data_IF_350184858409
#
_entry.id   IF_350184858409
#
_cell.length_a   1.000
_cell.length_b   1.000
_cell.length_c   1.000
_cell.angle_alpha   90.00
_cell.angle_beta   90.00
_cell.angle_gamma   90.00
#
_symmetry.space_group_name_H-M   'P 1'
#
loop_
_entity.id
_entity.type
_entity.pdbx_description
1 polymer ?
#
# COMPACT_ATOMS: atom_id res chain seq x y z
N UNK A 1 -1.80 -41.82 24.13
CA UNK A 1 -1.05 -41.01 23.88
C UNK A 1 -2.22 -39.78 23.18
N UNK A 2 -2.86 -39.20 23.93
CA UNK A 2 -3.41 -37.98 23.96
C UNK A 2 -3.39 -37.36 22.70
N UNK A 3 -4.55 -37.33 22.27
CA UNK A 3 -4.54 -36.16 21.08
C UNK A 3 -5.47 -34.79 21.90
N UNK A 4 -4.63 -34.13 22.62
CA UNK A 4 -4.60 -32.94 23.13
C UNK A 4 -5.37 -31.66 21.70
N UNK A 5 -6.25 -32.15 21.54
CA UNK A 5 -6.98 -31.28 20.58
C UNK A 5 -7.66 -29.59 20.77
N UNK A 6 -6.54 -29.22 20.60
CA UNK A 6 -6.81 -27.63 20.80
C UNK A 6 -8.27 -27.28 21.13
N UNK A 7 -8.47 -26.78 21.92
CA UNK A 7 -10.15 -25.65 21.98
C UNK A 7 -10.10 -24.73 21.31
N UNK A 8 -10.36 -24.63 20.24
CA UNK A 8 -10.64 -23.21 19.47
C UNK A 8 -12.08 -22.89 19.91
N UNK A 9 -12.08 -21.28 20.12
CA UNK A 9 -13.19 -20.70 20.10
C UNK A 9 -14.63 -21.42 19.15
N UNK A 10 -15.99 -21.58 19.80
CA UNK A 10 -16.59 -22.86 19.26
C UNK A 10 -17.90 -22.09 18.13
N UNK A 11 -17.65 -20.54 17.90
CA UNK A 11 -18.37 -20.29 16.55
C UNK A 11 -17.52 -19.56 15.56
N UNK A 12 -17.81 -20.09 14.16
CA UNK A 12 -16.61 -19.38 13.33
C UNK A 12 -16.88 -17.82 13.14
N UNK A 13 -15.78 -17.00 13.14
CA UNK A 13 -15.50 -15.45 13.18
C UNK A 13 -16.19 -15.61 11.55
N UNK A 14 -17.12 -14.34 11.59
CA UNK A 14 -17.18 -13.73 10.00
C UNK A 14 -16.47 -12.25 9.82
N UNK A 15 -16.08 -12.43 8.76
CA UNK A 15 -15.35 -11.52 7.82
C UNK A 15 -16.08 -11.06 6.55
N UNK A 16 -16.20 -9.44 6.82
CA UNK A 16 -16.65 -9.06 5.62
C UNK A 16 -15.79 -8.45 4.80
N UNK A 17 -15.53 -8.23 3.55
CA UNK A 17 -14.90 -8.01 2.63
C UNK A 17 -14.94 -7.14 1.56
N UNK A 18 -15.21 -5.51 2.02
CA UNK A 18 -15.84 -4.34 1.05
C UNK A 18 -14.62 -4.05 0.05
N UNK A 19 -15.34 -4.25 -1.28
CA UNK A 19 -14.00 -4.48 -2.21
C UNK A 19 -14.83 -2.72 -2.64
N UNK A 20 -13.95 -2.15 -2.96
CA UNK A 20 -13.86 -0.79 -3.96
C UNK A 20 -13.21 -0.67 -5.31
N UNK A 21 -14.29 -0.76 -6.03
CA UNK A 21 -13.75 -1.01 -7.60
C UNK A 21 -12.09 -0.76 -7.83
N UNK A 22 -11.63 -1.37 -8.68
CA UNK A 22 -10.32 -1.10 -8.98
C UNK A 22 -9.72 -1.28 -7.72
N UNK A 23 -9.70 -2.05 -6.84
CA UNK A 23 -9.02 -2.97 -5.90
C UNK A 23 -7.86 -3.50 -6.47
N UNK A 24 -6.69 -4.15 -5.59
CA UNK A 24 -5.30 -4.81 -6.11
C UNK A 24 -6.37 -6.01 -5.84
N UNK A 25 -5.98 -6.96 -6.70
CA UNK A 25 -6.58 -8.34 -6.95
C UNK A 25 -5.69 -9.28 -5.71
N UNK A 26 -4.49 -8.78 -5.89
CA UNK A 26 -3.00 -9.90 -4.59
C UNK A 26 -3.29 -8.90 -3.20
N UNK A 27 -3.73 -7.76 -3.48
CA UNK A 27 -3.96 -7.53 -1.71
C UNK A 27 -5.04 -7.95 -1.02
N UNK A 28 -6.43 -8.66 -2.38
CA UNK A 28 -7.71 -8.76 -1.59
C UNK A 28 -7.36 -10.43 -1.02
N UNK A 29 -6.66 -11.27 -2.26
CA UNK A 29 -6.31 -12.77 -2.37
C UNK A 29 -5.66 -13.22 -1.04
N UNK A 30 -4.20 -12.44 -0.91
CA UNK A 30 -3.40 -12.68 -0.17
C UNK A 30 -3.93 -12.56 0.85
N UNK A 31 -5.22 -11.97 1.50
CA UNK A 31 -6.04 -11.84 3.01
C UNK A 31 -6.91 -13.30 3.00
N UNK A 32 -7.71 -13.12 2.07
CA UNK A 32 -8.58 -14.33 1.83
C UNK A 32 -7.99 -15.43 1.54
N UNK A 33 -7.04 -16.04 1.13
CA UNK A 33 -6.11 -17.19 1.29
C UNK A 33 -6.11 -18.20 2.27
N UNK A 34 -5.29 -16.57 3.32
CA UNK A 34 -5.19 -17.54 5.01
C UNK A 34 -6.06 -17.29 5.67
N UNK A 35 -7.02 -17.20 5.17
CA UNK A 35 -8.05 -17.71 6.51
C UNK A 35 -8.87 -19.13 5.28
N UNK A 36 -9.06 -18.93 4.59
CA UNK A 36 -9.12 -20.28 3.78
C UNK A 36 -8.36 -21.41 3.70
N UNK A 37 -7.18 -21.40 4.07
CA UNK A 37 -6.05 -22.62 4.37
C UNK A 37 -5.84 -22.73 6.15
N UNK A 38 -6.58 -21.61 6.99
CA UNK A 38 -6.68 -22.19 8.41
C UNK A 38 -7.79 -22.87 8.49
N UNK A 39 -8.80 -22.55 7.63
CA UNK A 39 -10.38 -23.54 7.74
C UNK A 39 -9.85 -24.85 7.04
N UNK A 40 -9.23 -24.75 5.90
CA UNK A 40 -8.54 -26.31 5.70
C UNK A 40 -7.39 -27.51 6.11
N UNK A 41 -6.91 -26.39 6.90
CA UNK A 41 -5.78 -27.16 7.92
C UNK A 41 -5.95 -27.47 9.44
N UNK A 42 -7.42 -27.12 9.85
CA UNK A 42 -7.76 -27.22 11.01
C UNK A 42 -8.87 -27.99 10.89
N UNK A 43 -9.35 -28.44 9.79
CA UNK A 43 -10.33 -29.59 9.34
C UNK A 43 -11.68 -28.79 9.64
N UNK A 44 -11.99 -27.36 10.23
CA UNK A 44 -13.09 -27.05 10.79
C UNK A 44 -13.20 -25.92 9.88
N UNK A 45 -14.86 -24.92 10.19
CA UNK A 45 -14.80 -23.81 9.82
C UNK A 45 -14.56 -23.07 10.71
N UNK A 46 -13.28 -22.39 10.64
CA UNK A 46 -13.08 -21.45 11.41
C UNK A 46 -13.75 -19.90 11.65
N UNK A 47 -13.37 -19.47 10.18
CA UNK A 47 -14.13 -18.24 9.54
C UNK A 47 -15.01 -18.68 8.36
N UNK A 48 -15.67 -17.59 8.43
CA UNK A 48 -16.78 -17.33 7.04
C UNK A 48 -16.60 -15.60 6.70
N UNK A 49 -16.44 -15.74 5.40
CA UNK A 49 -16.56 -14.48 4.81
C UNK A 49 -17.16 -14.26 4.01
N UNK A 50 -17.99 -12.72 3.93
CA UNK A 50 -19.12 -12.13 2.70
C UNK A 50 -18.33 -10.66 2.37
N UNK A 51 -17.98 -11.04 0.56
CA UNK A 51 -17.94 -10.04 -0.34
C UNK A 51 -18.79 -8.87 0.09
N UNK A 52 -18.95 -7.24 0.05
CA UNK A 52 -19.43 -6.16 -0.24
C UNK A 52 -19.18 -5.88 -1.10
N UNK A 53 -19.94 -4.96 -2.60
CA UNK A 53 -20.22 -3.62 -3.10
C UNK A 53 -20.57 -3.11 -2.23
N UNK A 54 -20.05 -1.80 -3.23
CA UNK A 54 -20.56 -0.56 -2.70
C UNK A 54 -22.08 -0.25 -3.31
N UNK A 55 -22.50 -0.79 -4.06
CA UNK A 55 -23.69 -0.63 -4.73
C UNK A 55 -24.39 -1.77 -5.12
N UNK A 56 -24.15 -3.46 -5.13
CA UNK A 56 -24.96 -4.22 -5.42
C UNK A 56 -24.00 -5.51 -6.48
N UNK A 57 -23.51 -3.88 -7.29
CA UNK A 57 -22.76 -5.00 -8.15
C UNK A 57 -21.24 -5.26 -8.63
N UNK A 58 -21.08 -5.54 -9.37
CA UNK A 58 -19.95 -6.65 -9.62
C UNK A 58 -18.60 -5.52 -8.84
N UNK A 59 -17.47 -6.10 -8.72
CA UNK A 59 -16.90 -5.87 -8.04
C UNK A 59 -15.63 -5.89 -9.35
N UNK A 60 -15.19 -5.14 -10.43
CA UNK A 60 -13.86 -5.25 -10.85
C UNK A 60 -12.47 -5.03 -9.96
N UNK A 61 -11.80 -5.96 -9.76
CA UNK A 61 -10.09 -5.47 -9.94
C UNK A 61 -9.22 -4.87 -10.92
N UNK A 62 -8.49 -4.49 -10.46
CA UNK A 62 -7.41 -3.06 -11.00
C UNK A 62 -6.94 -3.98 -12.26
N UNK A 63 -6.44 -5.73 -12.22
CA UNK A 63 -6.27 -6.49 -13.27
C UNK A 63 -7.04 -7.13 -13.80
N UNK A 64 -8.83 -6.96 -14.07
CA UNK A 64 -9.72 -7.41 -14.72
C UNK A 64 -10.71 -8.23 -14.69
N UNK A 65 -9.79 -8.93 -13.28
CA UNK A 65 -10.78 -9.82 -12.41
C UNK A 65 -12.12 -9.48 -11.84
N UNK A 66 -12.70 -10.10 -11.83
CA UNK A 66 -14.10 -9.75 -11.52
C UNK A 66 -14.75 -10.81 -10.58
N UNK A 67 -15.38 -9.80 -8.90
CA UNK A 67 -15.89 -10.46 -7.97
C UNK A 67 -16.87 -10.07 -7.89
N UNK A 68 -17.75 -11.45 -7.56
CA UNK A 68 -19.81 -11.23 -7.44
C UNK A 68 -19.44 -10.40 -6.06
N UNK A 69 -20.42 -9.83 -5.57
CA UNK A 69 -20.95 -9.56 -4.12
C UNK A 69 -22.09 -10.42 -3.63
N UNK A 70 -21.95 -10.98 -2.21
CA UNK A 70 -23.24 -11.13 -1.47
C UNK A 70 -23.70 -10.26 -0.63
N UNK A 71 -23.58 -9.24 -0.60
CA UNK A 71 -24.14 -8.28 -0.33
C UNK A 71 -23.50 -6.68 -0.57
N UNK A 72 -24.44 -5.84 -0.62
CA UNK A 72 -24.23 -4.21 -1.00
C UNK A 72 -23.81 -3.62 1.02
N UNK A 73 -23.12 -2.54 0.45
CA UNK A 73 -23.05 -1.27 1.55
C UNK A 73 -24.93 -0.25 1.62
N UNK A 74 -25.11 -1.44 2.79
CA UNK A 74 -26.23 -0.72 3.26
C UNK A 74 -27.00 -2.14 4.09
N UNK A 75 -26.56 -3.05 3.58
CA UNK A 75 -27.70 -4.81 3.34
C UNK A 75 -27.56 -4.78 5.10
N UNK A 76 -28.05 -5.20 5.78
CA UNK A 76 -28.03 -5.94 7.40
C UNK A 76 -26.91 -7.54 7.26
N UNK A 77 -26.17 -6.66 7.37
CA UNK A 77 -24.58 -7.36 8.15
C UNK A 77 -24.06 -7.16 9.36
N UNK A 78 -23.85 -8.47 10.02
CA UNK A 78 -22.79 -8.17 11.01
C UNK A 78 -21.67 -9.12 10.82
N UNK A 79 -20.23 -8.77 11.01
CA UNK A 79 -19.19 -9.07 11.16
C UNK A 79 -18.41 -8.89 12.49
N UNK A 80 -17.54 -9.82 12.57
CA UNK A 80 -16.06 -9.65 13.56
C UNK A 80 -15.20 -8.73 13.19
N UNK A 81 -14.93 -8.64 11.78
CA UNK A 81 -13.90 -7.63 11.24
C UNK A 81 -14.34 -7.56 9.75
N UNK A 82 -14.26 -6.14 9.36
CA UNK A 82 -14.58 -5.58 8.26
C UNK A 82 -13.10 -5.18 7.34
N UNK A 83 -12.82 -6.03 6.51
CA UNK A 83 -11.90 -5.49 5.60
C UNK A 83 -12.24 -4.49 4.58
N UNK A 84 -11.84 -3.50 4.12
CA UNK A 84 -12.02 -2.67 3.22
C UNK A 84 -10.43 -2.67 2.34
N UNK A 85 -11.03 -2.96 1.09
CA UNK A 85 -9.88 -2.89 -0.35
C UNK A 85 -10.30 -1.85 -1.19
N UNK A 86 -9.30 -1.18 -1.11
CA UNK A 86 -9.02 -0.38 -2.36
C UNK A 86 -8.05 -0.27 -3.18
N UNK A 87 -7.67 0.38 -4.45
CA UNK A 87 -6.81 0.72 -5.24
C UNK A 87 -6.66 1.34 -6.09
N UNK A 88 -5.98 1.28 -7.25
CA UNK A 88 -6.40 2.82 -8.13
C UNK A 88 -5.57 3.89 -7.82
N UNK A 89 -6.78 4.77 -7.68
CA UNK A 89 -6.48 6.11 -7.30
C UNK A 89 -8.00 6.12 -5.90
N UNK A 90 -7.44 6.22 -4.51
CA UNK A 90 -8.12 5.87 -3.23
C UNK A 90 -8.68 7.27 -3.26
N UNK A 91 -7.90 8.24 -3.66
CA UNK A 91 -8.90 9.63 -3.48
C UNK A 91 -9.80 10.17 -4.26
N UNK A 92 -9.97 9.49 -5.33
CA UNK A 92 -11.39 9.59 -6.42
C UNK A 92 -12.54 9.05 -5.74
N UNK A 93 -12.03 8.36 -4.59
CA UNK A 93 -13.63 7.38 -4.25
C UNK A 93 -14.16 8.80 -2.85
N UNK A 94 -15.48 8.79 -3.27
CA UNK A 94 -16.28 9.79 -1.79
C UNK A 94 -17.52 8.70 -2.61
N UNK A 95 -17.74 8.35 -1.04
CA UNK A 95 -19.27 8.07 -0.78
C UNK A 95 -19.92 7.91 0.34
N UNK A 96 -21.08 9.36 0.10
CA UNK A 96 -21.60 9.26 1.56
C UNK A 96 -21.96 7.77 2.85
N UNK A 97 -22.58 7.02 1.46
CA UNK A 97 -23.58 6.03 2.30
C UNK A 97 -22.73 5.55 2.74
N UNK A 98 -21.53 4.89 1.80
CA UNK A 98 -20.53 4.22 2.48
C UNK A 98 -19.38 4.35 3.52
N UNK A 99 -19.43 6.08 3.86
CA UNK A 99 -18.32 6.01 5.01
C UNK A 99 -19.81 6.39 6.07
N UNK A 100 -20.76 6.39 6.23
CA UNK A 100 -21.82 6.26 6.76
C UNK A 100 -21.83 4.98 7.37
N UNK A 101 -22.12 3.91 6.33
CA UNK A 101 -21.91 2.60 6.43
C UNK A 101 -20.93 2.03 7.04
N UNK A 102 -19.55 2.12 7.06
CA UNK A 102 -18.35 2.23 7.73
C UNK A 102 -18.69 2.30 8.99
N UNK A 103 -19.09 3.90 9.53
CA UNK A 103 -19.26 4.00 10.91
C UNK A 103 -20.27 3.30 11.52
N UNK A 104 -21.16 2.86 11.10
CA UNK A 104 -21.96 1.80 11.45
C UNK A 104 -21.38 0.52 11.97
N UNK A 105 -20.91 0.09 10.86
CA UNK A 105 -20.48 -1.22 11.34
C UNK A 105 -18.92 -0.77 12.47
N UNK A 106 -18.64 0.17 12.35
CA UNK A 106 -16.99 0.45 13.54
C UNK A 106 -18.08 0.89 15.45
N UNK A 107 -19.12 1.08 14.87
CA UNK A 107 -20.24 1.61 16.24
C UNK A 107 -20.69 0.01 17.01
N UNK A 108 -21.38 -0.51 15.86
CA UNK A 108 -21.39 -2.01 16.74
C UNK A 108 -20.57 -3.39 17.10
N UNK A 109 -18.92 -2.89 16.59
CA UNK A 109 -17.83 -3.14 17.40
C UNK A 109 -17.27 -3.72 16.03
N UNK A 110 -17.93 -4.20 15.16
CA UNK A 110 -16.64 -4.46 13.77
C UNK A 110 -15.00 -4.15 14.02
N UNK A 111 -14.17 -5.07 13.85
CA UNK A 111 -12.81 -4.68 14.02
C UNK A 111 -12.34 -4.30 12.62
N UNK A 112 -12.26 -2.57 12.47
CA UNK A 112 -11.66 -1.90 11.26
C UNK A 112 -10.68 -2.22 10.18
N UNK A 113 -10.29 -3.38 9.34
CA UNK A 113 -9.14 -3.32 8.20
C UNK A 113 -8.85 -2.76 7.26
N UNK A 114 -8.18 -2.01 6.96
CA UNK A 114 -7.70 -0.96 5.58
C UNK A 114 -6.80 -1.71 4.87
N UNK A 115 -7.13 -2.34 3.82
CA UNK A 115 -5.92 -2.89 3.21
C UNK A 115 -5.33 -1.88 1.60
N UNK A 116 -4.11 -2.07 1.57
CA UNK A 116 -3.38 -1.17 0.55
C UNK A 116 -4.64 0.59 0.87
N UNK A 117 -5.50 0.95 -0.35
CA UNK A 117 -5.83 2.09 -0.54
C UNK A 117 -6.67 2.45 0.46
N UNK A 118 -7.91 1.17 0.93
CA UNK A 118 -8.41 0.59 1.92
C UNK A 118 -8.42 1.54 3.42
N UNK A 119 -7.08 2.05 4.14
CA UNK A 119 -6.41 2.69 4.63
C UNK A 119 -7.14 4.71 4.56
N UNK A 120 -6.88 4.78 3.04
CA UNK A 120 -7.36 6.39 2.81
C UNK A 120 -9.06 5.94 3.31
N UNK A 121 -9.37 5.06 2.63
CA UNK A 121 -11.03 5.22 2.67
C UNK A 121 -11.86 5.40 4.05
N UNK A 122 -10.82 4.51 4.96
CA UNK A 122 -11.09 4.60 6.37
C UNK A 122 -10.83 5.54 7.17
N UNK A 123 -9.80 6.55 6.42
CA UNK A 123 -9.83 7.70 7.19
C UNK A 123 -10.65 8.92 6.65
N UNK A 124 -11.21 9.17 5.13
CA UNK A 124 -11.88 9.26 4.54
C UNK A 124 -13.69 9.32 5.37
N UNK A 125 -13.62 8.33 5.83
CA UNK A 125 -15.34 7.92 6.98
C UNK A 125 -14.46 8.35 8.18
N UNK A 126 -13.72 9.53 8.40
CA UNK A 126 -12.83 9.31 10.02
C UNK A 126 -12.88 8.88 11.03
N UNK A 127 -12.67 7.34 10.65
CA UNK A 127 -12.17 6.30 11.50
C UNK A 127 -10.77 6.06 11.66
N UNK A 128 -9.84 7.30 11.24
CA UNK A 128 -8.66 7.25 11.96
C UNK A 128 -8.25 8.22 12.42
N UNK A 129 -8.75 9.23 12.73
CA UNK A 129 -8.12 10.57 13.10
C UNK A 129 -7.96 10.12 14.77
N UNK A 130 -6.68 10.83 14.61
CA UNK A 130 -5.71 10.76 15.99
C UNK A 130 -5.27 9.89 16.17
N UNK A 131 -5.11 8.47 15.04
CA UNK A 131 -4.89 6.93 15.39
C UNK A 131 -3.65 6.79 14.32
N UNK A 132 -2.81 5.69 14.81
CA UNK A 132 -1.36 5.35 14.18
C UNK A 132 -2.50 4.53 12.98
N UNK A 133 -1.48 4.31 12.04
CA UNK A 133 -2.05 3.70 10.50
C UNK A 133 -0.77 3.54 9.86
N UNK A 134 -1.10 2.56 8.79
CA UNK A 134 -0.32 2.33 7.50
C UNK A 134 -1.11 2.76 5.94
N UNK A 135 -0.28 3.19 5.11
CA UNK A 135 -0.97 2.61 3.86
C UNK A 135 -0.19 2.40 3.42
N UNK A 136 -0.64 1.95 1.54
CA UNK A 136 0.28 1.78 0.65
C UNK A 136 1.67 2.61 0.39
N UNK A 137 2.43 2.23 0.59
CA UNK A 137 3.59 3.67 -0.34
C UNK A 137 3.53 4.62 -1.08
N UNK A 138 3.00 4.32 -2.11
CA UNK A 138 2.19 5.15 -3.13
C UNK A 138 1.47 6.09 -3.05
N UNK A 139 0.35 5.69 -1.47
CA UNK A 139 -0.28 6.92 -1.58
C UNK A 139 -0.02 7.59 -0.05
N UNK A 140 1.27 7.34 0.30
CA UNK A 140 1.21 7.56 1.77
C UNK A 140 1.49 9.80 1.75
N UNK A 141 2.16 9.88 0.76
CA UNK A 141 2.11 11.45 0.82
C UNK A 141 0.83 12.03 0.82
N UNK A 142 -0.17 11.99 -0.44
CA UNK A 142 -1.51 12.18 -0.15
C UNK A 142 -2.27 11.89 0.62
N UNK A 143 -1.77 10.60 1.54
CA UNK A 143 -2.87 10.60 2.76
C UNK A 143 -2.12 11.13 3.92
N UNK A 144 -0.66 11.63 4.24
CA UNK A 144 -0.80 12.54 5.25
C UNK A 144 -0.75 13.83 4.93
N UNK A 145 -1.21 14.39 3.58
CA UNK A 145 -1.55 15.58 3.23
C UNK A 145 -2.93 15.84 3.60
N UNK A 146 -3.74 15.01 3.14
CA UNK A 146 -5.03 14.63 3.44
C UNK A 146 -5.86 14.71 4.76
N UNK A 147 -4.78 13.68 5.80
CA UNK A 147 -5.38 13.22 6.69
C UNK A 147 -3.80 13.69 8.15
N UNK A 148 -3.90 15.04 8.20
CA UNK A 148 -3.18 15.28 9.27
C UNK A 148 -2.76 15.09 10.71
N UNK A 149 -3.88 14.62 11.34
CA UNK A 149 -4.51 13.86 12.72
C UNK A 149 -3.78 12.86 12.90
N UNK A 150 -3.79 12.03 11.55
CA UNK A 150 -3.32 10.52 11.48
C UNK A 150 -1.85 10.45 11.34
N UNK A 151 -1.36 9.41 12.36
CA UNK A 151 -0.20 8.95 12.56
C UNK A 151 0.17 8.14 11.67
N UNK A 152 0.88 8.23 10.41
CA UNK A 152 1.20 7.10 9.34
C UNK A 152 2.50 6.63 9.36
N UNK A 153 2.71 5.16 9.93
CA UNK A 153 3.88 4.71 9.91
C UNK A 153 4.16 4.14 8.28
N UNK A 154 5.73 3.86 8.38
CA UNK A 154 6.10 3.00 7.22
C UNK A 154 6.15 1.72 7.10
N UNK A 155 5.60 0.76 7.95
CA UNK A 155 5.44 -0.79 8.25
C UNK A 155 4.81 -0.96 7.45
N UNK A 156 4.42 -2.81 7.34
CA UNK A 156 3.74 -3.16 6.39
C UNK A 156 1.91 -3.32 6.82
N UNK A 157 1.64 -3.30 8.04
CA UNK A 157 0.50 -3.60 8.71
C UNK A 157 0.88 -2.72 10.58
N UNK A 158 -0.44 -2.32 10.91
CA UNK A 158 -0.44 -1.07 12.47
C UNK A 158 -1.82 -1.47 12.98
N UNK A 159 -1.25 -2.09 14.06
CA UNK A 159 -2.67 -2.49 14.94
C UNK A 159 -2.85 -1.00 16.01
N UNK A 160 -3.92 -0.44 16.29
CA UNK A 160 -4.54 0.72 17.26
C UNK A 160 -6.17 0.47 17.13
N UNK A 161 -5.90 -0.65 18.34
CA UNK A 161 -7.42 -1.14 19.15
C UNK A 161 -8.06 -1.92 17.89
N UNK A 162 -9.53 -1.23 18.08
CA UNK A 162 -10.10 -1.98 16.74
C UNK A 162 -10.23 -1.21 15.14
N UNK A 163 -8.63 -0.31 14.86
CA UNK A 163 -8.38 -0.09 14.20
C UNK A 163 -7.37 -0.82 13.27
N UNK A 164 -7.36 -1.35 12.14
CA UNK A 164 -6.03 -2.26 11.59
C UNK A 164 -5.73 -1.69 10.58
N UNK A 165 -4.42 -1.48 10.03
CA UNK A 165 -4.26 -1.10 8.86
C UNK A 165 -3.08 -1.78 7.92
N UNK A 166 -2.84 -2.07 6.25
CA UNK A 166 -1.81 -2.73 5.86
C UNK A 166 -1.76 -2.31 4.53
N UNK A 167 -0.96 -2.40 4.67
CA UNK A 167 -0.13 -1.89 3.03
C UNK A 167 -0.43 -2.20 1.71
N UNK A 168 -0.82 -3.68 1.88
CA UNK A 168 -1.42 -4.21 0.70
C UNK A 168 -0.67 -5.63 -0.36
N UNK A 169 -1.00 -5.57 -0.93
CA UNK A 169 -0.09 -6.57 -1.92
C UNK A 169 0.08 -7.60 -1.00
N UNK A 170 1.16 -8.73 -0.68
CA UNK A 170 1.60 -9.28 0.12
C UNK A 170 1.66 -9.17 1.64
N UNK A 171 1.72 -8.13 2.24
CA UNK A 171 1.11 -7.47 3.86
C UNK A 171 -0.09 -7.86 4.29
N UNK A 172 -1.06 -8.46 2.89
CA UNK A 172 -1.83 -8.75 3.41
C UNK A 172 -2.01 -10.45 4.39
N UNK A 173 -1.42 -11.17 3.54
CA UNK A 173 -0.77 -12.39 3.83
C UNK A 173 -0.69 -12.41 5.69
N UNK A 174 0.73 -11.73 5.78
CA UNK A 174 1.48 -11.15 7.20
C UNK A 174 0.32 -10.84 8.05
N UNK A 175 -0.43 -9.64 7.85
CA UNK A 175 -1.63 -9.70 9.10
C UNK A 175 -2.32 -10.98 8.85
N UNK A 176 -2.98 -11.77 7.94
CA UNK A 176 -3.91 -12.29 8.46
C UNK A 176 -3.46 -13.10 9.01
N UNK A 177 -1.98 -14.42 9.09
CA UNK A 177 -1.54 -15.21 9.73
C UNK A 177 -1.03 -14.32 11.37
N UNK A 178 -1.34 -13.03 11.42
CA UNK A 178 -0.73 -12.90 12.96
C UNK A 178 -2.41 -12.80 13.31
N UNK A 179 -3.36 -12.30 12.39
CA UNK A 179 -4.43 -12.16 13.03
C UNK A 179 -5.22 -13.77 13.83
N UNK A 180 -4.71 -15.01 12.55
CA UNK A 180 -5.26 -16.26 12.97
C UNK A 180 -4.10 -16.65 14.39
N UNK A 181 -3.50 -16.02 14.08
CA UNK A 181 -2.30 -16.13 15.35
C UNK A 181 -2.93 -16.06 16.62
N UNK A 182 -3.12 -14.51 16.77
CA UNK A 182 -3.67 -14.10 17.70
C UNK A 182 -5.70 -15.00 18.58
N UNK A 183 -5.99 -15.69 17.37
CA UNK A 183 -7.48 -16.59 17.01
C UNK A 183 -7.37 -17.16 17.90
N UNK A 184 -6.53 -18.41 17.23
CA UNK A 184 -6.03 -19.71 17.17
C UNK A 184 -5.09 -20.09 17.70
N UNK A 185 -3.79 -19.49 18.18
CA UNK A 185 -2.57 -19.94 18.96
C UNK A 185 -1.58 -19.84 17.37
N UNK A 186 -0.35 -19.99 17.89
CA UNK A 186 1.02 -20.25 17.10
C UNK A 186 0.82 -21.39 16.16
N UNK A 187 0.39 -22.78 16.73
CA UNK A 187 0.77 -23.98 15.73
C UNK A 187 -0.54 -23.94 14.48
N UNK A 188 -1.32 -22.89 14.53
CA UNK A 188 -2.12 -23.12 13.41
C UNK A 188 -1.53 -22.01 12.65
N UNK A 189 -0.81 -20.89 12.76
CA UNK A 189 -0.38 -19.56 11.85
C UNK A 189 1.04 -20.19 11.50
N UNK A 190 1.97 -21.19 12.29
CA UNK A 190 2.77 -21.54 11.38
C UNK A 190 2.36 -22.20 9.98
N UNK A 191 1.39 -23.42 10.54
CA UNK A 191 0.90 -24.42 9.32
C UNK A 191 0.09 -23.62 8.35
N UNK A 192 -0.18 -22.45 8.02
CA UNK A 192 -0.87 -21.64 7.16
C UNK A 192 0.15 -20.82 6.43
N UNK A 193 1.36 -20.58 7.31
CA UNK A 193 2.46 -19.96 6.61
C UNK A 193 3.26 -20.91 5.58
N UNK A 194 3.46 -22.07 6.62
CA UNK A 194 4.37 -22.96 5.68
C UNK A 194 3.19 -23.84 4.20
N UNK A 195 2.26 -23.45 4.11
CA UNK A 195 1.09 -24.40 3.04
C UNK A 195 1.70 -22.61 2.10
N UNK A 196 1.99 -21.75 2.24
CA UNK A 196 2.08 -21.02 1.01
C UNK A 196 3.25 -20.29 1.09
N UNK A 197 4.57 -21.61 1.73
CA UNK A 197 5.93 -21.47 1.41
C UNK A 197 6.46 -20.37 1.69
N UNK A 198 6.27 -19.72 2.64
CA UNK A 198 6.76 -18.83 3.97
C UNK A 198 7.73 -18.98 4.59
N UNK A 199 9.10 -19.07 4.53
CA UNK A 199 10.05 -19.96 5.05
C UNK A 199 10.27 -18.91 6.59
N UNK A 200 10.39 -17.12 6.22
CA UNK A 200 9.99 -16.38 7.03
C UNK A 200 8.78 -15.63 7.35
N UNK A 201 8.74 -14.96 8.15
CA UNK A 201 7.46 -14.33 8.71
C UNK A 201 7.64 -12.70 8.74
N UNK A 202 7.28 -11.88 7.75
CA UNK A 202 7.67 -10.62 7.99
C UNK A 202 6.81 -9.42 9.02
N UNK A 203 7.57 -9.29 9.75
CA UNK A 203 7.09 -8.50 11.18
C UNK A 203 6.18 -7.06 10.42
N UNK A 204 5.48 -6.59 11.49
CA UNK A 204 4.57 -4.98 11.05
C UNK A 204 4.98 -4.01 11.02
N UNK A 205 6.34 -3.82 11.53
CA UNK A 205 7.52 -3.24 11.38
C UNK A 205 8.40 -2.91 10.28
N UNK A 206 8.38 -4.18 9.62
CA UNK A 206 9.17 -4.23 8.34
C UNK A 206 9.11 -3.16 7.11
N UNK A 207 9.76 -2.73 6.40
CA UNK A 207 9.56 -1.22 5.70
C UNK A 207 9.09 -2.43 4.11
N UNK A 208 7.81 -1.67 4.08
CA UNK A 208 7.13 -1.71 3.01
C UNK A 208 8.03 -2.23 1.64
N UNK A 209 9.61 -1.43 1.38
CA UNK A 209 10.14 -1.37 0.26
C UNK A 209 11.60 -1.97 0.46
N UNK A 210 12.27 -2.66 -0.61
CA UNK A 210 13.28 -2.77 -0.18
C UNK A 210 14.51 -1.36 0.06
N UNK A 211 15.75 -1.52 0.58
CA UNK A 211 16.22 -0.94 1.13
C UNK A 211 17.29 -0.56 -0.22
N UNK A 212 17.71 1.18 -0.08
CA UNK A 212 18.55 1.95 -0.96
C UNK A 212 19.35 0.77 -1.63
N UNK A 213 20.34 -0.20 -1.02
CA UNK A 213 21.22 -1.33 -1.20
C UNK A 213 20.37 -2.35 -2.60
N UNK A 214 19.62 -2.82 -2.15
CA UNK A 214 18.86 -3.78 -2.91
C UNK A 214 18.21 -2.80 -4.09
N UNK A 215 17.46 -1.58 -4.15
CA UNK A 215 17.08 -1.40 -4.79
C UNK A 215 17.79 -0.53 -6.16
N UNK A 216 19.24 -0.32 -5.66
CA UNK A 216 19.63 0.13 -6.56
C UNK A 216 20.77 -0.62 -6.75
N UNK A 217 21.80 -1.95 -6.13
CA UNK A 217 22.62 -2.76 -6.33
C UNK A 217 23.69 -2.59 -5.73
N UNK A 218 23.89 -1.46 -5.11
CA UNK A 218 25.03 -0.99 -4.27
C UNK A 218 24.77 -1.28 -2.47
N UNK A 219 26.28 -1.69 -2.69
CA UNK A 219 26.90 -2.12 -1.02
C UNK A 219 27.68 -0.96 -0.52
N UNK A 220 28.20 -0.10 -1.27
CA UNK A 220 28.90 1.59 -0.98
C UNK A 220 28.26 2.40 -0.40
N UNK A 221 28.31 2.79 0.82
CA UNK A 221 27.98 3.40 2.44
C UNK A 221 27.38 4.93 1.84
N UNK A 222 28.60 5.37 0.50
CA UNK A 222 28.94 6.59 -0.11
C UNK A 222 27.50 7.06 -0.62
N UNK A 223 28.10 6.46 -1.50
CA UNK A 223 26.79 6.41 -2.46
C UNK A 223 25.26 5.86 -2.12
N UNK A 224 25.09 5.46 -0.50
CA UNK A 224 24.01 4.89 -0.58
C UNK A 224 23.26 6.19 0.27
N UNK A 225 24.22 7.16 1.07
CA UNK A 225 24.32 8.11 1.77
C UNK A 225 23.69 9.09 0.85
N UNK A 226 24.35 9.26 -0.19
CA UNK A 226 23.97 10.40 -1.19
C UNK A 226 22.87 9.67 -2.02
N UNK A 227 22.32 8.97 -2.53
CA UNK A 227 20.98 8.41 -2.71
C UNK A 227 19.99 8.58 -1.77
N UNK A 228 20.04 8.41 -0.58
CA UNK A 228 18.97 8.67 0.38
C UNK A 228 18.65 10.64 0.90
N UNK A 229 19.87 11.02 0.21
CA UNK A 229 19.48 12.33 0.36
C UNK A 229 18.73 12.86 -0.88
N UNK A 230 19.14 12.12 -2.11
CA UNK A 230 18.35 12.33 -3.12
C UNK A 230 16.81 12.04 -3.21
N UNK A 231 16.62 11.04 -2.51
CA UNK A 231 15.60 10.35 -2.35
C UNK A 231 14.19 11.28 -1.53
N UNK A 232 15.20 12.11 -0.38
CA UNK A 232 14.92 12.84 0.59
C UNK A 232 14.33 14.45 0.21
N UNK A 233 14.89 14.57 -0.48
CA UNK A 233 15.00 15.96 -1.19
C UNK A 233 15.11 16.32 -3.07
N UNK A 234 13.34 15.88 -3.18
CA UNK A 234 12.79 15.61 -4.35
C UNK A 234 12.29 16.92 -4.81
N UNK A 235 11.58 17.58 -4.07
CA UNK A 235 11.02 18.96 -4.72
C UNK A 235 12.23 20.37 -4.76
N UNK A 236 13.22 20.65 -3.47
CA UNK A 236 14.13 21.05 -3.68
C UNK A 236 15.88 20.45 -4.05
N UNK A 237 16.04 19.95 -4.97
CA UNK A 237 17.62 19.12 -5.21
C UNK A 237 18.41 19.92 -4.79
N UNK A 238 18.97 18.91 -3.59
CA UNK A 238 20.37 19.70 -3.74
C UNK A 238 22.16 19.59 -4.35
N UNK A 239 22.38 20.75 -3.95
CA UNK A 239 23.88 20.58 -5.18
C UNK A 239 24.57 19.67 -4.90
N UNK A 240 25.83 19.14 -5.97
CA UNK A 240 26.45 17.92 -5.64
C UNK A 240 27.33 18.09 -4.50
N UNK A 241 28.20 19.57 -4.26
CA UNK A 241 28.81 19.98 -3.33
C UNK A 241 27.67 18.97 -2.49
N UNK A 242 26.69 19.46 -1.97
CA UNK A 242 26.10 18.63 -0.80
C UNK A 242 26.26 17.46 -0.51
N UNK A 243 25.66 16.57 -1.82
CA UNK A 243 25.83 15.52 -2.01
C UNK A 243 27.20 14.91 -1.50
N UNK A 244 28.33 15.81 -2.15
CA UNK A 244 29.37 15.14 -1.54
C UNK A 244 29.84 15.29 -0.25
N UNK A 245 29.37 16.36 0.46
CA UNK A 245 29.57 16.67 1.71
C UNK A 245 28.87 15.46 2.56
N UNK A 246 27.53 15.39 2.35
CA UNK A 246 26.57 14.10 2.73
C UNK A 246 27.49 12.53 2.89
N UNK A 247 28.46 12.43 2.03
CA UNK A 247 29.09 11.19 1.53
C UNK A 247 30.17 11.34 2.04
N UNK A 248 30.42 12.08 2.51
CA UNK A 248 32.05 12.12 3.42
C UNK A 248 33.26 12.06 2.46
N UNK A 249 33.14 12.79 1.08
CA UNK A 249 33.94 12.32 -0.12
C UNK A 249 33.99 13.84 -0.76
N UNK A 250 35.09 13.84 -1.63
CA UNK A 250 35.13 15.15 -2.60
C UNK A 250 33.97 14.78 -4.24
N UNK A 251 33.75 16.14 -4.43
CA UNK A 251 33.08 15.57 -5.62
C UNK A 251 33.35 14.49 -6.90
N UNK A 252 34.54 15.07 -7.20
CA UNK A 252 34.90 14.03 -8.28
C UNK A 252 35.00 12.83 -8.21
N UNK A 253 35.57 12.57 -6.34
CA UNK A 253 35.55 11.04 -5.85
C UNK A 253 33.64 10.63 -5.58
N UNK A 254 32.72 10.78 -5.55
CA UNK A 254 31.65 11.10 -5.46
C UNK A 254 31.18 10.74 -7.05
N UNK A 255 31.15 11.33 -8.02
CA UNK A 255 30.78 11.02 -9.34
C UNK A 255 31.65 9.89 -10.39
N UNK A 256 32.91 9.31 -9.89
CA UNK A 256 33.40 8.33 -10.15
C UNK A 256 32.97 7.40 -9.41
N UNK A 257 32.14 6.95 -8.37
CA UNK A 257 31.86 6.10 -7.49
C UNK A 257 30.31 6.01 -8.13
N UNK A 258 29.67 7.06 -8.09
CA UNK A 258 28.27 6.89 -9.08
C UNK A 258 28.38 5.96 -10.26
N UNK A 259 29.20 6.37 -10.97
CA UNK A 259 29.68 5.80 -12.26
C UNK A 259 29.90 4.35 -12.13
N UNK A 260 30.53 4.17 -11.12
CA UNK A 260 31.31 2.46 -10.65
C UNK A 260 30.08 1.75 -10.41
N UNK A 261 29.29 2.43 -9.05
CA UNK A 261 28.34 1.46 -8.51
C UNK A 261 26.97 1.06 -9.04
N UNK A 262 26.40 2.40 -9.99
CA UNK A 262 24.79 2.52 -10.53
C UNK A 262 25.28 3.12 -12.14
N UNK A 263 26.18 2.33 -12.69
CA UNK A 263 26.40 2.47 -14.02
C UNK A 263 26.04 3.65 -14.28
N UNK A 264 25.62 4.86 -13.76
CA UNK A 264 25.08 5.85 -14.14
C UNK A 264 25.64 7.18 -13.48
N UNK A 265 26.41 8.79 -14.38
CA UNK A 265 26.52 9.77 -13.46
C UNK A 265 25.75 10.46 -12.33
N UNK A 266 26.39 10.88 -11.46
CA UNK A 266 25.46 11.16 -10.41
C UNK A 266 24.37 12.37 -10.37
N UNK A 267 24.16 13.04 -11.47
CA UNK A 267 23.83 13.80 -11.97
C UNK A 267 21.81 13.17 -13.12
N UNK A 268 22.74 12.58 -13.91
CA UNK A 268 21.68 11.52 -14.43
C UNK A 268 20.63 10.65 -13.58
N UNK A 269 21.64 9.97 -12.52
CA UNK A 269 20.92 9.59 -11.49
C UNK A 269 20.07 10.06 -10.61
N UNK A 270 20.24 11.41 -10.00
CA UNK A 270 19.42 12.19 -9.53
C UNK A 270 18.10 12.66 -10.20
N UNK A 271 18.44 13.02 -11.74
CA UNK A 271 17.60 13.18 -12.84
C UNK A 271 16.14 12.12 -13.03
N UNK A 272 16.70 10.65 -12.57
CA UNK A 272 16.12 9.53 -12.52
C UNK A 272 15.18 9.24 -11.50
N UNK A 273 16.01 9.64 -10.57
CA UNK A 273 14.83 9.66 -8.93
C UNK A 273 14.18 10.73 -9.09
N UNK A 274 14.05 11.56 -9.76
CA UNK A 274 13.01 12.99 -9.98
C UNK A 274 11.57 12.70 -10.83
N UNK A 275 12.76 11.91 -11.60
CA UNK A 275 11.35 11.72 -12.96
C UNK A 275 10.74 10.01 -12.39
N UNK A 276 11.65 9.42 -11.83
CA UNK A 276 10.75 8.28 -11.58
C UNK A 276 9.52 8.61 -10.30
N UNK A 277 9.52 9.83 -9.17
CA UNK A 277 8.62 10.17 -8.62
C UNK A 277 7.53 11.01 -9.21
N UNK A 278 7.89 11.89 -10.40
CA UNK A 278 7.04 12.43 -11.47
C UNK A 278 6.07 11.24 -11.86
N UNK A 279 6.64 10.60 -12.31
CA UNK A 279 5.76 8.77 -12.90
C UNK A 279 4.98 8.81 -11.51
N UNK A 280 4.91 8.37 -10.64
CA UNK A 280 3.83 8.44 -9.47
C UNK A 280 3.04 9.24 -9.18
N UNK A 281 3.62 10.46 -9.06
CA UNK A 281 2.54 11.75 -8.80
C UNK A 281 1.32 11.80 -10.01
N UNK A 282 1.40 11.31 -11.48
CA UNK A 282 1.31 11.47 -12.43
C UNK A 282 0.08 10.42 -12.61
N UNK A 283 0.53 9.51 -11.86
CA UNK A 283 -0.63 8.15 -11.59
C UNK A 283 -1.54 8.29 -10.54
N UNK A 284 -1.34 8.76 -9.82
CA UNK A 284 -1.66 8.74 -8.48
C UNK A 284 -2.08 9.87 -7.78
N UNK A 285 -2.20 10.86 -8.18
CA UNK A 285 -2.25 12.25 -7.79
C UNK A 285 -3.37 12.99 -9.28
N UNK A 286 -4.40 13.74 -8.49
CA UNK A 286 -4.96 15.07 -9.57
C UNK A 286 -4.22 16.19 -9.42
N UNK A 287 -3.08 16.57 -9.65
CA UNK A 287 -2.63 17.38 -9.70
C UNK A 287 -2.03 17.65 -11.03
N UNK A 288 -2.27 19.26 -11.22
CA UNK A 288 -1.65 19.91 -12.91
C UNK A 288 -0.14 19.46 -13.30
N UNK A 289 0.29 19.68 -14.20
CA UNK A 289 1.34 19.34 -14.88
C UNK A 289 2.74 20.43 -14.36
N UNK A 290 2.15 21.60 -14.35
CA UNK A 290 3.03 22.57 -13.60
C UNK A 290 3.66 21.98 -11.96
N UNK A 291 2.29 21.86 -10.96
CA UNK A 291 2.37 21.16 -10.13
C UNK A 291 3.37 20.44 -9.91
N UNK A 292 3.21 19.00 -10.51
CA UNK A 292 4.13 17.95 -10.94
C UNK A 292 5.12 18.12 -10.93
N UNK A 293 5.41 19.43 -11.83
CA UNK A 293 7.39 19.76 -12.49
C UNK A 293 7.66 20.49 -11.04
N UNK A 294 7.01 21.53 -10.59
CA UNK A 294 7.60 21.66 -9.15
C UNK A 294 8.05 21.17 -8.26
N UNK A 295 7.38 19.79 -7.74
CA UNK A 295 6.92 19.07 -6.83
C UNK A 295 8.29 17.99 -7.34
N UNK A 296 8.71 18.17 -8.67
CA UNK A 296 10.21 17.22 -8.87
C UNK A 296 10.92 17.95 -8.50
N UNK A 297 11.23 19.37 -8.42
CA UNK A 297 12.09 20.08 -8.38
C UNK A 297 12.61 21.09 -10.18
N UNK A 298 11.44 20.80 -10.80
CA UNK A 298 11.61 21.43 -12.15
C UNK A 298 11.95 23.05 -11.82
N UNK A 299 12.48 23.89 -12.42
CA UNK A 299 12.33 25.51 -12.29
C UNK A 299 10.70 25.58 -13.57
N UNK A 300 10.52 24.41 -14.78
CA UNK A 300 9.18 24.87 -15.43
C UNK A 300 9.30 23.46 -15.95
N UNK A 301 8.40 23.46 -16.40
CA UNK A 301 7.40 22.48 -17.10
C UNK A 301 7.74 21.56 -18.56
N UNK A 302 8.12 23.20 -19.11
CA UNK A 302 8.91 22.74 -20.49
C UNK A 302 10.05 21.96 -20.49
N UNK A 303 11.37 22.25 -19.12
CA UNK A 303 12.42 21.11 -18.82
C UNK A 303 11.74 19.82 -18.65
N UNK A 304 10.79 19.92 -17.68
CA UNK A 304 10.65 18.83 -17.55
C UNK A 304 10.06 17.50 -18.28
N UNK A 305 8.94 18.20 -18.80
CA UNK A 305 8.10 17.57 -20.43
C UNK A 305 9.29 16.43 -20.99
N UNK A 306 10.12 17.77 -21.32
CA UNK A 306 11.49 17.04 -22.13
C UNK A 306 12.41 15.95 -21.66
N UNK A 307 12.56 16.33 -20.55
CA UNK A 307 13.56 15.27 -19.68
C UNK A 307 12.74 13.78 -19.43
N UNK A 308 11.42 14.29 -19.20
CA UNK A 308 10.47 12.74 -19.37
C UNK A 308 10.61 12.21 -20.23
N UNK A 309 10.53 12.84 -21.44
CA UNK A 309 10.13 12.27 -22.56
C UNK A 309 11.35 11.25 -22.82
N UNK A 310 12.73 12.30 -22.73
CA UNK A 310 14.12 11.87 -23.15
C UNK A 310 14.01 10.18 -22.38
N UNK A 311 13.25 10.35 -21.24
CA UNK A 311 13.91 9.10 -20.01
C UNK A 311 12.82 8.30 -20.49
N UNK A 312 11.62 8.27 -20.70
CA UNK A 312 10.68 7.36 -20.62
C UNK A 312 9.81 6.95 -22.42
N UNK A 313 10.29 7.64 -23.17
CA UNK A 313 10.29 7.70 -24.33
C UNK A 313 8.63 8.14 -25.20
N UNK A 314 7.84 9.02 -23.97
CA UNK A 314 6.43 8.95 -23.91
C UNK A 314 6.47 10.62 -23.29
N UNK A 315 5.81 11.44 -23.63
CA UNK A 315 5.40 12.72 -22.41
C UNK A 315 4.44 12.74 -21.80
N UNK A 316 4.96 13.22 -20.43
CA UNK A 316 3.79 12.91 -19.13
C UNK A 316 2.79 12.89 -19.60
N UNK A 317 1.72 13.45 -19.98
CA UNK A 317 0.58 13.62 -20.52
C UNK A 317 -0.33 12.06 -20.79
N UNK A 318 0.55 11.27 -21.26
CA UNK A 318 0.15 9.77 -21.81
C UNK A 318 0.08 9.17 -20.63
N UNK A 319 0.22 9.35 -19.06
CA UNK A 319 -0.04 8.39 -17.90
C UNK A 319 -1.11 8.59 -17.51
N UNK A 320 -1.72 9.97 -17.55
CA UNK A 320 -3.20 10.36 -17.62
C UNK A 320 -4.40 9.89 -18.46
N UNK A 321 -3.95 9.49 -19.17
CA UNK A 321 -4.49 8.86 -20.73
C UNK A 321 -5.24 7.84 -20.00
N UNK A 322 -4.52 6.67 -19.27
CA UNK A 322 -4.26 5.41 -18.63
C UNK A 322 -5.43 5.63 -17.30
N UNK A 323 -5.20 6.73 -16.67
CA UNK A 323 -6.49 7.02 -15.53
C UNK A 323 -7.77 6.96 -15.84
N UNK A 324 -7.92 7.38 -17.60
CA UNK A 324 -9.49 7.75 -17.87
C UNK A 324 -9.83 6.52 -18.82
N UNK A 325 -8.90 5.38 -19.05
CA UNK A 325 -9.19 4.18 -19.57
C UNK A 325 -9.38 2.85 -18.67
N UNK A 326 -9.65 3.23 -17.54
CA UNK A 326 -9.71 2.30 -16.62
C UNK A 326 -10.76 2.40 -15.78
N UNK A 327 -11.46 3.93 -16.14
CA UNK A 327 -13.02 4.45 -15.61
C UNK A 327 -13.75 3.86 -17.40
N UNK A 328 -14.37 2.64 -16.95
CA UNK A 328 -15.54 2.62 -18.28
C UNK A 328 -16.52 3.53 -18.22
N UNK A 329 -16.68 4.47 -19.11
CA UNK A 329 -18.10 4.89 -19.60
C UNK A 329 -19.17 3.58 -19.45
N UNK A 330 -20.36 4.12 -19.19
CA UNK A 330 -21.70 3.35 -18.82
C UNK A 330 -22.15 2.37 -19.75
#
# INVERSE_FOLDING_TARGET
MNDDMMAYGTAPRTLGLLLVNQFALMAYASVVEAYRAANALSGRTLYRWSHVSVDGGPCQASNGATILPDLAVGDPFACDALFVFAGGDPTLFDDADTFGWLRQMAARGAVMIGVSGGAYVLARAGLLENRRATVHWEYREAFVEAFPSTICEPGLFVFDGRRVTCAGGMAGMDLAIELIERDHGHALAVAVSDWFIRPEARLADRPQRQSLSERYGVSNQRVLRALAEMEGRIEEPVSRQRLAAVAGVGIRQLERLFRAETGNGLRETYLRVRLAHAERLLRNTGLNMTAIAFACGFANTSHFSRSYRQHFGRPPSHERVRRQTGAGKP
#
